data_IF_111437957295
#
_entry.id   IF_111437957295
#
_cell.length_a   1.000
_cell.length_b   1.000
_cell.length_c   1.000
_cell.angle_alpha   90.00
_cell.angle_beta   90.00
_cell.angle_gamma   90.00
#
_symmetry.space_group_name_H-M   'P 1'
#
loop_
_entity.id
_entity.type
_entity.pdbx_description
1 polymer ?
#
# COMPACT_ATOMS: atom_id res chain seq x y z
N UNK A 1 14.96 2.81 -4.15
CA UNK A 1 13.44 2.82 -3.52
C UNK A 1 13.52 1.38 -3.33
N UNK A 2 13.12 0.65 -2.44
CA UNK A 2 12.71 -0.41 -2.14
C UNK A 2 10.95 -0.47 -1.96
N UNK A 3 10.44 -1.60 -2.44
CA UNK A 3 9.00 -1.55 -2.51
C UNK A 3 8.59 -3.57 -1.78
N UNK A 4 7.81 -3.48 -0.76
CA UNK A 4 7.21 -4.67 -0.39
C UNK A 4 6.05 -4.82 -0.64
N UNK A 5 5.47 -6.12 -0.42
CA UNK A 5 4.47 -6.52 -0.87
C UNK A 5 3.71 -7.71 0.38
N UNK A 6 3.04 -7.25 1.32
CA UNK A 6 2.75 -8.05 2.35
C UNK A 6 1.04 -8.17 2.52
N UNK A 7 0.94 -8.77 3.28
CA UNK A 7 -0.52 -9.78 3.72
C UNK A 7 -0.55 -9.10 5.10
N UNK A 8 -1.34 -8.71 5.58
CA UNK A 8 -2.02 -7.94 6.48
C UNK A 8 -3.16 -8.76 7.12
N UNK A 9 -3.27 -8.64 8.10
CA UNK A 9 -4.49 -9.42 8.79
C UNK A 9 -5.45 -8.40 9.33
N UNK A 10 -6.60 -8.01 9.06
CA UNK A 10 -7.28 -6.98 9.53
C UNK A 10 -7.51 -7.66 11.23
N UNK A 11 -7.69 -6.65 11.84
CA UNK A 11 -8.02 -6.30 13.51
C UNK A 11 -9.40 -6.68 13.76
N UNK A 12 -10.17 -5.91 12.28
CA UNK A 12 -11.85 -6.53 12.98
C UNK A 12 -12.50 -7.96 12.43
N UNK A 13 -11.86 -8.41 11.43
CA UNK A 13 -12.58 -9.54 11.05
C UNK A 13 -11.52 -10.70 10.01
N UNK A 14 -10.31 -10.39 10.50
CA UNK A 14 -9.07 -11.87 10.28
C UNK A 14 -9.21 -11.48 8.89
N UNK A 15 -9.69 -10.93 7.87
CA UNK A 15 -9.45 -11.05 6.57
C UNK A 15 -7.82 -10.63 6.33
N UNK A 16 -8.01 -11.34 5.52
CA UNK A 16 -6.45 -11.13 4.95
C UNK A 16 -6.47 -9.67 3.86
N UNK A 17 -5.73 -8.78 3.97
CA UNK A 17 -5.46 -7.76 2.78
C UNK A 17 -4.31 -7.52 2.66
N UNK A 18 -4.25 -7.37 0.94
CA UNK A 18 -2.69 -7.19 0.40
C UNK A 18 -2.30 -5.33 0.63
N UNK A 19 -1.32 -5.55 0.96
CA UNK A 19 -0.72 -4.13 1.47
C UNK A 19 0.59 -4.06 0.45
N UNK A 20 1.22 -2.85 0.18
CA UNK A 20 2.42 -2.76 -0.55
C UNK A 20 2.68 -1.22 -0.04
N UNK A 21 4.31 -1.27 0.35
CA UNK A 21 5.26 -0.22 1.30
C UNK A 21 6.09 -0.40 0.89
N UNK A 22 6.42 1.04 0.38
CA UNK A 22 7.40 1.39 -0.30
C UNK A 22 7.84 2.67 0.50
N UNK A 23 9.68 2.36 0.69
CA UNK A 23 10.73 3.34 1.61
C UNK A 23 11.93 3.58 1.18
N UNK A 24 12.42 4.21 1.61
CA UNK A 24 13.90 4.26 0.63
C UNK A 24 15.22 3.42 2.03
N UNK A 25 15.69 2.58 1.40
CA UNK A 25 16.38 1.65 2.26
C UNK A 25 17.86 2.65 2.51
N UNK A 26 17.72 3.92 2.95
CA UNK A 26 19.31 4.74 2.63
C UNK A 26 19.16 5.41 4.39
N UNK A 27 20.16 4.63 5.18
CA UNK A 27 20.70 5.67 5.99
C UNK A 27 19.84 5.63 7.24
N UNK A 28 18.95 4.46 7.69
CA UNK A 28 18.18 4.95 8.74
C UNK A 28 19.65 4.06 9.78
N UNK A 29 20.13 4.74 10.49
CA UNK A 29 20.50 4.17 11.24
C UNK A 29 19.23 3.48 11.96
N UNK A 30 19.14 1.99 12.73
CA UNK A 30 18.06 0.95 13.02
C UNK A 30 17.15 1.67 14.31
N UNK A 31 16.91 2.91 14.29
CA UNK A 31 15.58 3.53 14.94
C UNK A 31 15.20 4.52 14.75
N UNK A 32 15.21 5.21 13.86
CA UNK A 32 14.82 6.73 13.72
C UNK A 32 13.28 6.48 13.21
N UNK A 33 12.32 7.45 13.93
CA UNK A 33 10.91 7.24 13.67
C UNK A 33 10.76 7.76 12.33
N UNK A 34 10.30 7.51 11.56
CA UNK A 34 9.83 8.37 10.26
C UNK A 34 8.24 8.10 10.51
N UNK A 35 8.04 9.58 9.37
CA UNK A 35 6.36 9.46 9.14
C UNK A 35 6.01 8.46 8.42
N UNK A 36 4.92 8.25 7.88
CA UNK A 36 4.31 7.16 7.04
C UNK A 36 2.72 7.90 6.69
N UNK A 37 2.48 7.90 5.47
CA UNK A 37 1.29 8.15 4.79
C UNK A 37 0.33 6.48 4.21
N UNK A 38 -0.65 6.75 4.73
CA UNK A 38 -1.36 5.74 3.90
C UNK A 38 -2.27 6.02 2.84
N UNK A 39 -2.49 5.76 1.72
CA UNK A 39 -2.94 5.76 0.79
C UNK A 39 -3.96 4.73 0.24
N UNK A 40 -5.34 5.17 0.19
CA UNK A 40 -6.53 4.29 -0.56
C UNK A 40 -6.29 4.82 -2.08
N UNK A 41 -6.70 3.40 -2.44
CA UNK A 41 -6.95 3.56 -3.67
C UNK A 41 -8.39 4.24 -4.58
N UNK A 42 -8.29 4.66 -6.26
CA UNK A 42 -9.64 5.10 -6.13
C UNK A 42 -10.57 3.93 -6.27
N UNK A 43 -11.57 4.14 -6.54
CA UNK A 43 -12.80 3.17 -6.48
C UNK A 43 -12.97 1.49 -6.97
N UNK A 44 -12.70 0.33 -6.27
CA UNK A 44 -12.53 -1.02 -6.74
C UNK A 44 -12.93 -1.82 -7.81
N UNK A 45 -14.13 -1.44 -8.19
CA UNK A 45 -15.43 -1.81 -8.68
C UNK A 45 -14.64 -1.34 -10.45
N UNK A 46 -14.75 -0.14 -10.43
CA UNK A 46 -14.21 0.48 -11.54
C UNK A 46 -12.42 0.13 -12.05
N UNK A 47 -11.89 -0.70 -11.24
CA UNK A 47 -10.54 -1.44 -11.82
C UNK A 47 -9.45 -0.62 -10.90
N UNK A 48 -10.15 -0.04 -10.25
CA UNK A 48 -9.06 0.53 -8.88
C UNK A 48 -8.58 -0.24 -7.66
N UNK A 49 -6.79 0.20 -7.82
CA UNK A 49 -6.08 -0.88 -6.88
C UNK A 49 -5.08 -0.08 -6.17
N UNK A 50 -4.67 -1.09 -5.33
CA UNK A 50 -3.03 -0.89 -4.67
C UNK A 50 -1.95 -0.10 -5.74
N UNK A 51 -2.04 -0.60 -6.76
CA UNK A 51 -1.24 -0.70 -7.94
C UNK A 51 -1.61 0.57 -8.94
N UNK A 52 -2.53 1.63 -8.92
CA UNK A 52 -3.16 2.22 -9.69
C UNK A 52 -2.14 3.44 -10.03
N UNK A 53 -2.18 3.57 -11.28
CA UNK A 53 -1.30 4.97 -11.73
C UNK A 53 -1.14 6.16 -10.75
N UNK A 54 -2.14 6.22 -10.18
CA UNK A 54 -2.07 7.36 -9.48
C UNK A 54 -1.61 7.57 -7.88
N UNK A 55 -1.83 5.87 -7.29
CA UNK A 55 -1.30 5.86 -6.33
C UNK A 55 0.41 5.75 -6.37
N UNK A 56 0.43 4.28 -7.41
CA UNK A 56 2.20 5.03 -7.64
C UNK A 56 2.65 5.92 -7.83
N UNK A 57 2.57 6.67 -8.44
CA UNK A 57 3.09 8.14 -8.45
C UNK A 57 3.05 9.05 -7.36
N UNK A 58 2.17 8.96 -6.41
CA UNK A 58 1.97 9.28 -4.69
C UNK A 58 2.97 8.34 -3.85
N UNK A 59 2.94 7.43 -4.40
CA UNK A 59 4.45 6.36 -3.36
C UNK A 59 5.70 7.18 -4.20
N UNK A 60 5.92 7.42 -5.28
CA UNK A 60 7.28 7.63 -5.95
C UNK A 60 7.38 9.48 -5.01
N UNK A 61 6.56 9.94 -5.23
CA UNK A 61 6.69 11.54 -4.40
C UNK A 61 6.99 11.38 -3.30
N UNK A 62 5.68 10.99 -2.62
CA UNK A 62 5.90 10.93 -0.87
C UNK A 62 7.50 10.19 -0.45
N UNK A 63 7.82 9.02 -0.76
CA UNK A 63 9.74 8.59 -0.66
C UNK A 63 10.68 8.79 -1.07
N UNK A 64 10.12 10.59 -1.86
CA UNK A 64 11.24 11.03 -2.42
C UNK A 64 11.49 12.46 -1.60
N UNK A 65 10.42 12.78 -0.78
CA UNK A 65 10.30 13.75 0.55
C UNK A 65 10.41 13.20 1.89
N UNK A 66 11.22 11.61 2.35
CA UNK A 66 11.71 11.38 3.21
C UNK A 66 10.16 10.19 3.80
N UNK A 67 8.96 10.20 3.34
CA UNK A 67 8.10 9.17 4.29
C UNK A 67 8.21 8.02 3.55
N UNK A 68 8.08 7.10 4.37
CA UNK A 68 7.45 5.80 4.30
C UNK A 68 5.79 5.67 3.32
N UNK A 69 5.75 5.26 2.64
CA UNK A 69 4.29 5.30 1.95
C UNK A 69 3.64 4.01 1.91
N UNK A 70 2.43 3.57 2.13
CA UNK A 70 2.07 2.67 2.13
C UNK A 70 0.25 2.43 1.38
N UNK A 71 0.17 2.00 0.63
CA UNK A 71 -1.20 1.17 0.13
C UNK A 71 -2.03 -0.22 0.77
N UNK A 72 -3.02 0.29 0.67
CA UNK A 72 -4.01 -1.43 0.91
C UNK A 72 -4.65 -1.49 -0.09
N UNK A 73 -5.06 -2.63 -0.71
CA UNK A 73 -6.38 -2.99 -1.26
C UNK A 73 -7.41 -3.01 -0.23
N UNK A 74 -8.55 -2.50 -0.98
CA UNK A 74 -9.67 -2.68 -0.42
C UNK A 74 -10.53 -3.93 -0.34
N UNK A 75 -11.18 -4.52 0.26
CA UNK A 75 -12.00 -5.70 0.74
C UNK A 75 -12.12 -6.09 -0.59
N UNK A 76 -12.21 -7.27 -1.33
CA UNK A 76 -12.75 -8.01 -2.69
C UNK A 76 -12.08 -7.51 -3.54
N UNK A 77 -10.81 -6.55 -3.75
CA UNK A 77 -10.01 -6.10 -4.33
C UNK A 77 -8.96 -6.88 -4.29
N UNK A 78 -8.59 -8.27 -4.92
CA UNK A 78 -7.34 -9.00 -4.74
C UNK A 78 -6.85 -8.39 -6.33
N UNK A 79 -5.67 -8.66 -6.31
CA UNK A 79 -4.73 -8.84 -7.05
C UNK A 79 -4.74 -10.37 -7.97
N UNK A 80 -4.69 -11.55 -6.98
CA UNK A 80 -4.30 -12.89 -6.59
C UNK A 80 -5.95 -13.39 -7.36
N UNK A 81 -6.72 -12.91 -6.98
CA UNK A 81 -8.08 -13.30 -6.90
C UNK A 81 -9.03 -12.57 -7.53
N UNK A 82 -9.82 -12.68 -8.56
CA UNK A 82 -10.06 -11.38 -9.23
C UNK A 82 -11.67 -11.96 -9.17
N UNK A 83 -12.31 -12.58 -8.21
CA UNK A 83 -13.49 -12.25 -7.61
C UNK A 83 -13.78 -11.33 -6.91
N UNK A 84 -14.28 -10.12 -7.67
CA UNK A 84 -14.93 -8.91 -7.11
C UNK A 84 -16.63 -9.63 -7.04
N UNK A 85 -16.79 -10.87 -6.05
CA UNK A 85 -18.05 -10.98 -5.63
C UNK A 85 -19.02 -9.44 -4.84
N UNK A 86 -20.07 -9.45 -5.62
CA UNK A 86 -20.93 -8.29 -5.00
C UNK A 86 -21.74 -9.24 -4.08
#
# INVERSE_FOLDING_TARGET
MSSDTVLLESCHDKTLIEARITYTSHNTNNGDIVPAIVLAHPYGPLGGNNRNNVIMALHEYFVTKGFITASINFRQVCYKEARMLW
#
